data_IF_122698443401
#
_entry.id   IF_122698443401
#
_cell.length_a   1.000
_cell.length_b   1.000
_cell.length_c   1.000
_cell.angle_alpha   90.00
_cell.angle_beta   90.00
_cell.angle_gamma   90.00
#
_symmetry.space_group_name_H-M   'P 1'
#
loop_
_entity.id
_entity.type
_entity.pdbx_description
1 polymer ?
#
# COMPACT_ATOMS: atom_id res chain seq x y z
N UNK A 1 -0.72 25.42 -15.92
CA UNK A 1 -1.00 23.94 -15.68
C UNK A 1 0.10 23.16 -16.10
N UNK A 2 0.77 22.29 -15.65
CA UNK A 2 2.22 21.66 -15.74
C UNK A 2 1.90 20.58 -16.90
N UNK A 3 2.94 20.32 -18.20
CA UNK A 3 2.66 19.85 -19.16
C UNK A 3 3.96 18.62 -18.94
N UNK A 4 3.57 17.03 -18.72
CA UNK A 4 5.28 16.75 -18.31
C UNK A 4 4.92 15.44 -19.71
N UNK A 5 5.42 15.26 -20.76
CA UNK A 5 5.95 13.90 -21.92
C UNK A 5 6.73 13.09 -21.19
N UNK A 6 6.03 11.87 -20.90
CA UNK A 6 6.59 10.89 -21.01
C UNK A 6 7.32 10.35 -21.80
N UNK A 7 8.13 9.32 -22.21
CA UNK A 7 9.15 8.55 -23.32
C UNK A 7 7.85 8.49 -24.49
N UNK A 8 6.99 7.87 -23.97
CA UNK A 8 5.79 7.00 -25.15
C UNK A 8 5.43 8.16 -25.84
N UNK A 9 5.26 9.70 -25.53
CA UNK A 9 4.73 10.36 -26.37
C UNK A 9 3.46 11.03 -25.42
N UNK A 10 2.81 10.06 -24.62
CA UNK A 10 2.15 10.64 -23.45
C UNK A 10 2.25 12.14 -23.07
N UNK A 11 1.06 13.16 -23.21
CA UNK A 11 1.22 14.10 -22.66
C UNK A 11 0.24 14.69 -21.48
N UNK A 12 0.81 14.39 -20.12
CA UNK A 12 -0.15 14.37 -19.07
C UNK A 12 0.42 16.00 -18.67
N UNK A 13 -0.97 16.35 -18.69
CA UNK A 13 -1.00 17.60 -18.11
C UNK A 13 -1.65 17.63 -16.95
N UNK A 14 -0.72 17.96 -15.96
CA UNK A 14 -0.85 17.93 -14.65
C UNK A 14 -1.77 19.38 -14.24
N UNK A 15 -3.18 19.59 -13.75
CA UNK A 15 -3.72 20.58 -13.26
C UNK A 15 -4.12 20.54 -11.82
N UNK A 16 -3.41 20.91 -11.32
CA UNK A 16 -3.19 20.93 -9.49
C UNK A 16 -4.61 20.62 -8.89
N UNK A 17 -5.58 20.90 -9.31
CA UNK A 17 -6.77 21.05 -9.00
C UNK A 17 -7.32 19.47 -9.22
N UNK A 18 -7.23 18.82 -10.71
CA UNK A 18 -7.36 17.74 -11.12
C UNK A 18 -6.61 16.49 -10.61
N UNK A 19 -5.30 16.82 -10.59
CA UNK A 19 -4.08 15.94 -9.80
C UNK A 19 -4.95 15.56 -8.45
N UNK A 20 -4.89 16.76 -7.82
CA UNK A 20 -5.01 16.85 -6.20
C UNK A 20 -6.91 15.90 -5.94
N UNK A 21 -7.73 15.81 -6.87
CA UNK A 21 -8.76 14.89 -7.02
C UNK A 21 -8.56 13.46 -6.78
N UNK A 22 -7.65 13.34 -8.22
CA UNK A 22 -7.60 11.91 -8.67
C UNK A 22 -6.42 11.52 -7.73
N UNK A 23 -5.91 12.14 -6.63
CA UNK A 23 -4.52 11.54 -5.46
C UNK A 23 -5.48 11.43 -4.46
N UNK A 24 -6.33 11.83 -3.96
CA UNK A 24 -7.80 11.79 -3.37
C UNK A 24 -8.24 10.59 -3.69
N UNK A 25 -8.99 10.47 -4.91
CA UNK A 25 -9.69 9.29 -5.50
C UNK A 25 -8.76 7.61 -5.43
N UNK A 26 -7.65 8.06 -5.96
CA UNK A 26 -6.77 7.24 -5.49
C UNK A 26 -6.01 6.27 -4.35
N UNK A 27 -6.12 7.16 -3.41
CA UNK A 27 -5.93 6.97 -1.74
C UNK A 27 -6.95 6.35 -1.62
N UNK A 28 -8.45 6.61 -1.85
CA UNK A 28 -9.71 6.12 -0.93
C UNK A 28 -9.48 4.78 -1.54
N UNK A 29 -9.41 4.65 -2.99
CA UNK A 29 -9.06 3.10 -3.68
C UNK A 29 -8.21 2.13 -3.00
N UNK A 30 -7.11 2.80 -2.25
CA UNK A 30 -5.91 2.21 -1.68
C UNK A 30 -5.89 1.88 -0.60
N UNK A 31 -7.05 2.44 0.17
CA UNK A 31 -7.32 2.23 1.49
C UNK A 31 -8.47 1.21 1.48
N UNK A 32 -9.50 1.22 0.84
CA UNK A 32 -10.30 0.09 0.24
C UNK A 32 -9.93 -1.28 -0.18
N UNK A 33 -8.71 -0.77 -0.54
CA UNK A 33 -7.65 -2.35 -0.91
C UNK A 33 -7.13 -2.84 -0.11
N UNK A 34 -6.79 -2.15 0.71
CA UNK A 34 -6.14 -2.73 2.33
C UNK A 34 -7.28 -3.29 3.07
N UNK A 35 -8.06 -2.57 3.25
CA UNK A 35 -8.93 -3.16 4.04
C UNK A 35 -9.73 -4.63 3.71
N UNK A 36 -9.89 -4.44 2.20
CA UNK A 36 -10.47 -5.76 1.33
C UNK A 36 -9.15 -6.98 1.61
N UNK A 37 -7.95 -6.41 1.42
CA UNK A 37 -7.09 -7.26 1.69
C UNK A 37 -7.27 -8.13 3.22
N UNK A 38 -7.12 -7.10 4.33
CA UNK A 38 -7.26 -7.53 5.71
C UNK A 38 -8.50 -8.37 5.69
N UNK A 39 -9.54 -8.11 4.91
CA UNK A 39 -10.62 -8.97 5.46
C UNK A 39 -10.46 -10.79 4.69
N UNK A 40 -9.68 -10.38 3.59
CA UNK A 40 -9.06 -11.89 3.06
C UNK A 40 -8.05 -12.20 4.54
N UNK A 41 -7.64 -12.35 4.78
CA UNK A 41 -6.49 -12.54 6.14
C UNK A 41 -7.33 -13.51 6.90
N UNK A 42 -7.39 -14.77 7.26
CA UNK A 42 -7.99 -15.21 8.35
C UNK A 42 -8.09 -14.67 9.72
N UNK A 43 -9.27 -14.51 10.31
CA UNK A 43 -9.55 -14.04 11.39
C UNK A 43 -8.62 -14.54 12.87
N UNK A 44 -8.07 -15.76 12.43
CA UNK A 44 -6.89 -16.39 13.65
C UNK A 44 -5.47 -15.68 13.04
N UNK A 45 -5.15 -15.29 12.01
CA UNK A 45 -3.86 -14.98 11.68
C UNK A 45 -4.10 -13.42 11.79
N UNK A 46 -5.54 -12.82 11.86
CA UNK A 46 -5.25 -10.80 12.33
C UNK A 46 -5.62 -11.27 14.24
N UNK A 47 -5.72 -12.01 15.07
CA UNK A 47 -6.05 -11.84 16.22
C UNK A 47 -4.03 -12.44 17.21
N UNK A 48 -3.58 -13.37 16.13
CA UNK A 48 -2.02 -13.37 16.03
C UNK A 48 -1.21 -11.97 15.88
N UNK A 49 -1.72 -11.28 15.02
CA UNK A 49 -0.84 -9.75 14.65
C UNK A 49 -1.45 -8.92 15.64
N UNK A 50 -2.85 -8.63 16.36
CA UNK A 50 -3.17 -7.69 17.11
C UNK A 50 -2.35 -7.90 18.58
N UNK A 51 -2.16 -9.27 18.65
CA UNK A 51 -0.72 -9.26 20.03
C UNK A 51 -0.02 -8.38 20.11
N UNK A 52 0.77 -7.88 18.69
CA UNK A 52 1.68 -6.54 18.87
C UNK A 52 1.33 -5.28 19.13
N UNK A 53 1.79 -4.90 20.14
CA UNK A 53 1.91 -3.42 20.43
C UNK A 53 2.31 -2.25 20.03
N UNK A 54 3.93 -2.59 19.01
CA UNK A 54 4.06 -1.98 18.03
C UNK A 54 4.29 -2.36 16.77
N UNK A 55 4.30 -1.61 15.70
CA UNK A 55 4.08 -1.99 14.56
C UNK A 55 5.24 -2.47 14.58
N UNK A 56 6.53 -2.00 14.59
CA UNK A 56 7.86 -2.55 14.35
C UNK A 56 8.29 -4.25 14.59
N UNK A 57 7.19 -4.55 15.93
CA UNK A 57 7.34 -5.25 16.38
C UNK A 57 6.84 -6.12 15.44
N UNK A 58 5.89 -6.38 15.08
CA UNK A 58 5.00 -7.11 14.27
C UNK A 58 5.54 -6.96 13.15
N UNK A 59 6.16 -6.15 12.05
CA UNK A 59 7.13 -6.36 10.96
C UNK A 59 8.32 -7.25 11.62
N UNK A 60 9.16 -7.37 12.43
CA UNK A 60 10.08 -7.97 12.86
C UNK A 60 9.77 -9.77 12.88
N UNK A 61 8.47 -9.97 13.24
CA UNK A 61 8.37 -11.53 13.55
C UNK A 61 7.89 -12.13 12.16
N UNK A 62 6.96 -10.86 11.34
CA UNK A 62 6.87 -11.02 10.00
C UNK A 62 8.05 -11.41 8.83
N UNK A 63 8.65 -10.83 8.87
CA UNK A 63 10.65 -10.99 8.62
C UNK A 63 10.58 -12.16 9.18
N UNK A 64 11.03 -12.52 10.27
CA UNK A 64 11.56 -13.91 10.83
C UNK A 64 10.65 -14.98 10.53
N UNK A 65 9.52 -14.99 10.57
CA UNK A 65 8.78 -16.38 9.66
C UNK A 65 8.19 -16.01 8.61
N UNK A 66 8.71 -15.24 7.55
CA UNK A 66 8.01 -15.51 6.26
C UNK A 66 9.44 -14.85 5.65
N UNK A 67 10.18 -14.05 6.29
CA UNK A 67 11.52 -13.84 5.27
C UNK A 67 12.86 -14.52 5.08
N UNK A 68 12.66 -15.83 5.18
CA UNK A 68 13.36 -16.76 5.32
C UNK A 68 13.58 -16.68 3.56
N UNK A 69 14.46 -16.34 2.88
CA UNK A 69 15.16 -17.01 1.67
C UNK A 69 16.55 -15.89 1.65
N UNK A 70 17.48 -15.78 2.25
CA UNK A 70 18.58 -14.99 2.52
C UNK A 70 19.77 -16.45 2.45
N UNK A 71 19.47 -17.57 1.49
CA UNK A 71 20.19 -18.47 1.65
C UNK A 71 20.40 -19.00 0.04
N UNK A 72 21.10 -18.39 -0.39
CA UNK A 72 21.73 -18.71 -1.53
C UNK A 72 22.99 -17.65 -2.55
#
# INVERSE_FOLDING_TARGET
AKTTKDDVGTSTTLIPGLATIEEKAKKKNDVKARSMLLMAVPNEHLMTFNQYKDAKTLFDEIVTRFGGNEAT
#
